data_IF_168341531749
#
_entry.id   IF_168341531749
#
_cell.length_a   1.000
_cell.length_b   1.000
_cell.length_c   1.000
_cell.angle_alpha   90.00
_cell.angle_beta   90.00
_cell.angle_gamma   90.00
#
_symmetry.space_group_name_H-M   'P 1'
#
loop_
_entity.id
_entity.type
_entity.pdbx_description
1 polymer ?
#
# COMPACT_ATOMS: atom_id res chain seq x y z
N UNK A 1 -7.21 19.08 -0.62
CA UNK A 1 -8.43 18.95 0.46
C UNK A 1 -7.66 17.87 1.62
N UNK A 2 -7.77 18.38 2.28
CA UNK A 2 -7.27 17.44 3.31
C UNK A 2 -8.14 16.25 3.95
N UNK A 3 -7.75 15.11 4.42
CA UNK A 3 -9.05 13.95 5.11
C UNK A 3 -9.62 14.61 5.88
N UNK A 4 -11.29 14.04 6.40
CA UNK A 4 -11.80 14.65 7.43
C UNK A 4 -11.42 14.69 8.55
N UNK A 5 -9.98 14.02 8.72
CA UNK A 5 -9.54 13.79 10.29
C UNK A 5 -8.04 14.45 10.20
N UNK A 6 -7.70 14.92 9.69
CA UNK A 6 -6.53 15.96 9.56
C UNK A 6 -6.83 17.38 8.90
N UNK A 7 -8.37 17.53 9.45
CA UNK A 7 -8.30 18.73 8.67
C UNK A 7 -8.25 20.01 9.71
N UNK A 8 -7.78 19.30 11.55
CA UNK A 8 -8.37 19.79 12.15
C UNK A 8 -7.51 19.14 13.77
N UNK A 9 -5.85 19.40 13.59
CA UNK A 9 -5.00 18.28 14.23
C UNK A 9 -5.06 18.35 16.14
N UNK A 10 -5.61 17.13 16.91
CA UNK A 10 -5.69 17.56 18.28
C UNK A 10 -4.16 17.03 18.93
N UNK A 11 -3.79 17.73 19.89
CA UNK A 11 -2.51 16.97 20.35
C UNK A 11 -2.74 15.30 21.06
N UNK A 12 -4.09 15.48 21.60
CA UNK A 12 -4.84 14.42 22.33
C UNK A 12 -5.59 13.44 21.44
N UNK A 13 -5.57 12.66 20.00
CA UNK A 13 -6.39 12.22 19.07
C UNK A 13 -7.31 11.82 19.24
N UNK A 14 -8.41 11.82 18.22
CA UNK A 14 -9.84 11.63 18.81
C UNK A 14 -10.56 11.33 17.38
N UNK A 15 -11.60 10.63 17.61
CA UNK A 15 -12.49 10.13 16.41
C UNK A 15 -11.58 9.89 15.23
N UNK A 16 -11.93 10.08 14.12
CA UNK A 16 -11.23 9.84 12.59
C UNK A 16 -9.76 9.90 12.55
N UNK A 17 -8.99 11.01 13.44
CA UNK A 17 -7.69 11.15 13.50
C UNK A 17 -6.84 10.12 14.41
N UNK A 18 -7.64 9.57 15.49
CA UNK A 18 -7.05 7.65 15.62
C UNK A 18 -6.56 6.62 14.71
N UNK A 19 -7.89 6.84 13.94
CA UNK A 19 -7.22 6.09 12.59
C UNK A 19 -6.51 6.26 11.59
N UNK A 20 -6.65 7.65 11.15
CA UNK A 20 -5.74 8.19 10.51
C UNK A 20 -4.27 8.02 10.58
N UNK A 21 -3.84 7.96 11.95
CA UNK A 21 -2.68 8.57 12.98
C UNK A 21 -1.96 7.04 12.82
N UNK A 22 -3.05 6.07 12.98
CA UNK A 22 -2.32 4.55 13.31
C UNK A 22 -2.36 3.83 11.75
N UNK A 23 -3.49 3.92 11.00
CA UNK A 23 -2.72 3.88 9.90
C UNK A 23 -1.80 4.51 8.93
N UNK A 24 -1.30 5.48 9.32
CA UNK A 24 0.30 6.36 8.80
C UNK A 24 1.31 5.72 9.69
N UNK A 25 0.97 5.17 11.06
CA UNK A 25 2.07 4.47 11.81
C UNK A 25 2.18 2.96 11.13
N UNK A 26 1.22 2.51 11.16
CA UNK A 26 1.04 0.98 10.39
C UNK A 26 2.35 0.25 9.28
N UNK A 27 2.34 0.65 8.47
CA UNK A 27 3.83 0.66 7.34
C UNK A 27 4.96 1.23 8.19
N UNK A 28 4.90 1.58 8.88
CA UNK A 28 6.58 2.58 9.34
C UNK A 28 7.55 0.94 10.06
N UNK A 29 6.43 0.08 11.31
CA UNK A 29 7.49 -1.29 11.73
C UNK A 29 7.33 -2.09 10.65
N UNK A 30 6.83 -2.71 9.45
CA UNK A 30 6.74 -3.22 8.26
C UNK A 30 8.44 -2.62 7.73
N UNK A 31 8.32 -1.31 7.33
CA UNK A 31 9.31 -0.82 6.47
C UNK A 31 11.01 -0.49 7.44
N UNK A 32 10.65 -0.46 8.58
CA UNK A 32 12.02 -0.64 9.59
C UNK A 32 12.73 -1.95 9.62
N UNK A 33 11.35 -2.71 9.94
CA UNK A 33 11.99 -4.61 9.99
C UNK A 33 12.62 -5.05 9.28
N UNK A 34 11.82 -4.81 7.62
CA UNK A 34 12.45 -5.08 6.19
C UNK A 34 13.42 -4.60 5.98
N UNK A 35 13.57 -3.15 5.92
CA UNK A 35 14.77 -2.19 5.03
C UNK A 35 15.58 -1.98 6.01
N UNK A 36 15.60 -1.95 7.13
CA UNK A 36 16.81 -1.07 8.06
C UNK A 36 17.43 -0.26 8.47
N UNK A 37 18.35 0.12 7.94
CA UNK A 37 18.61 1.47 7.82
C UNK A 37 18.42 2.09 6.87
N UNK A 38 17.77 3.68 6.93
CA UNK A 38 17.35 4.59 5.97
C UNK A 38 15.50 3.90 5.52
N UNK A 39 15.22 3.61 6.31
CA UNK A 39 13.49 2.59 6.03
C UNK A 39 12.56 4.22 5.96
N UNK A 40 12.89 5.45 6.45
CA UNK A 40 11.45 6.45 6.66
C UNK A 40 11.52 6.95 5.20
N UNK A 41 12.10 6.93 4.39
CA UNK A 41 11.89 7.75 3.03
C UNK A 41 10.88 6.38 2.22
N UNK A 42 10.69 4.93 2.49
CA UNK A 42 9.70 4.03 2.44
C UNK A 42 8.53 3.54 3.01
N UNK A 43 8.39 4.02 3.99
CA UNK A 43 7.00 4.02 4.97
C UNK A 43 6.19 5.17 3.61
N UNK A 44 6.13 5.85 3.62
CA UNK A 44 5.09 6.37 2.84
C UNK A 44 4.28 5.49 1.40
N UNK A 45 5.33 4.87 0.30
CA UNK A 45 5.66 4.06 -0.01
C UNK A 45 4.61 2.74 -0.12
N UNK A 46 4.97 1.81 1.41
CA UNK A 46 3.85 0.66 2.08
C UNK A 46 3.23 1.19 2.00
N UNK A 47 2.81 2.20 2.87
CA UNK A 47 1.47 2.57 3.28
C UNK A 47 0.28 3.22 1.77
N UNK A 48 0.84 3.79 0.88
CA UNK A 48 0.15 3.71 -0.19
C UNK A 48 0.01 2.44 -0.94
N UNK A 49 0.63 1.19 -0.84
CA UNK A 49 0.41 0.33 -1.37
C UNK A 49 -1.06 -0.62 -0.42
N UNK A 50 -0.85 -0.06 0.25
CA UNK A 50 -1.62 -0.89 1.04
C UNK A 50 -3.34 -0.62 1.41
N UNK A 51 -4.12 0.21 1.14
CA UNK A 51 -5.09 0.64 1.16
C UNK A 51 -5.88 -0.24 -0.05
N UNK A 52 -5.23 -0.10 -1.27
CA UNK A 52 -5.63 -0.28 -2.40
C UNK A 52 -6.22 -1.80 -2.97
N UNK A 53 -5.42 -2.34 -2.05
CA UNK A 53 -5.43 -3.90 -2.09
C UNK A 53 -6.80 -4.45 -0.79
N UNK A 54 -5.72 -4.02 0.42
CA UNK A 54 -6.41 -4.13 1.32
C UNK A 54 -8.05 -3.86 1.74
N UNK A 55 -8.79 -2.72 2.00
CA UNK A 55 -9.86 -2.12 1.12
C UNK A 55 -10.54 -3.10 0.24
N UNK A 56 -10.38 -3.22 -0.68
CA UNK A 56 -10.99 -4.22 -2.06
C UNK A 56 -11.36 -5.28 -0.89
N UNK A 57 -10.13 -6.07 -0.87
CA UNK A 57 -10.60 -7.40 -0.29
C UNK A 57 -11.27 -7.77 0.80
N UNK A 58 -11.05 -6.86 2.15
CA UNK A 58 -11.82 -7.29 2.98
C UNK A 58 -13.32 -6.78 3.03
N UNK A 59 -13.56 -5.61 1.81
CA UNK A 59 -14.69 -5.23 1.10
C UNK A 59 -15.60 -6.06 0.90
N UNK A 60 -14.82 -7.15 0.08
CA UNK A 60 -15.19 -8.20 -0.88
C UNK A 60 -15.65 -9.45 0.20
N UNK A 61 -14.80 -9.97 1.10
CA UNK A 61 -15.41 -10.72 2.02
C UNK A 61 -16.63 -10.57 3.33
N UNK A 62 -16.47 -8.90 3.06
CA UNK A 62 -17.96 -8.41 4.18
C UNK A 62 -19.20 -8.00 3.76
N UNK A 63 -19.44 -7.24 2.67
CA UNK A 63 -20.54 -7.15 1.51
C UNK A 63 -20.86 -8.31 1.27
N UNK A 64 -22.59 -7.93 1.17
CA UNK A 64 -23.09 -9.66 0.23
C UNK A 64 -23.16 -9.08 -1.08
N UNK A 65 -22.33 -9.27 -1.84
CA UNK A 65 -22.57 -8.68 -3.26
C UNK A 65 -23.48 -9.85 -4.19
N UNK A 66 -24.20 -10.38 -3.42
CA UNK A 66 -25.24 -11.38 -4.58
C UNK A 66 -26.45 -10.16 -4.46
N UNK A 67 -26.81 -9.35 -3.75
CA UNK A 67 -27.89 -9.25 -3.43
C UNK A 67 -28.15 -8.07 -4.88
N UNK A 68 -27.05 -7.54 -5.56
CA UNK A 68 -27.61 -6.74 -6.78
C UNK A 68 -26.53 -7.59 -7.51
N UNK A 69 -27.38 -7.87 -8.75
CA UNK A 69 -26.74 -8.47 -9.84
C UNK A 69 -26.64 -7.44 -11.34
N UNK A 70 -25.03 -7.50 -11.31
CA UNK A 70 -25.04 -6.69 -12.90
C UNK A 70 -25.07 -7.32 -14.11
N UNK A 71 -26.21 -6.77 -15.02
CA UNK A 71 -26.47 -7.84 -16.28
C UNK A 71 -25.48 -7.55 -17.05
N UNK A 72 -24.23 -7.27 -16.65
CA UNK A 72 -22.89 -7.28 -17.56
C UNK A 72 -22.01 -7.77 -16.82
N UNK A 73 -22.00 -8.38 -15.43
CA UNK A 73 -20.91 -9.88 -14.94
C UNK A 73 -20.90 -9.61 -13.52
N UNK A 74 -20.10 -10.35 -12.48
CA UNK A 74 -20.39 -10.51 -11.53
C UNK A 74 -19.96 -9.22 -10.62
N UNK A 75 -20.36 -8.54 -9.35
CA UNK A 75 -19.87 -7.71 -8.32
C UNK A 75 -19.16 -8.54 -7.48
N UNK A 76 -17.94 -8.65 -7.84
CA UNK A 76 -16.49 -8.71 -7.17
C UNK A 76 -15.65 -7.90 -6.95
N UNK A 77 -14.81 -7.93 -5.82
CA UNK A 77 -13.56 -6.92 -5.64
C UNK A 77 -12.91 -6.55 -6.71
N UNK A 78 -13.14 -5.13 -6.67
CA UNK A 78 -12.26 -4.58 -7.74
C UNK A 78 -10.53 -5.35 -8.15
N UNK A 79 -10.29 -6.04 -7.27
CA UNK A 79 -8.81 -6.65 -7.36
C UNK A 79 -9.01 -8.22 -8.17
N UNK A 80 -10.40 -8.25 -8.23
CA UNK A 80 -10.69 -9.58 -9.45
C UNK A 80 -10.27 -8.61 -10.80
N UNK A 81 -10.02 -7.75 -10.64
CA UNK A 81 -9.83 -7.31 -12.24
C UNK A 81 -8.37 -7.08 -12.26
N UNK A 82 -8.18 -7.89 -13.72
CA UNK A 82 -6.67 -7.70 -13.36
C UNK A 82 -5.49 -6.52 -13.92
N UNK A 83 -6.49 -5.53 -14.52
CA UNK A 83 -5.67 -4.34 -14.81
C UNK A 83 -5.52 -3.47 -13.39
N UNK A 84 -6.30 -3.42 -12.32
CA UNK A 84 -6.57 -3.03 -10.84
C UNK A 84 -5.44 -4.22 -10.34
N UNK A 85 -4.94 -5.20 -10.47
CA UNK A 85 -3.80 -6.14 -9.61
C UNK A 85 -2.76 -5.24 -10.74
N UNK A 86 -2.39 -5.39 -11.72
CA UNK A 86 -0.97 -4.83 -12.58
C UNK A 86 -1.34 -3.31 -12.10
N UNK A 87 -2.22 -2.18 -12.01
CA UNK A 87 -1.92 -1.07 -11.90
C UNK A 87 -1.06 -1.02 -10.50
N UNK A 88 -2.05 -1.70 -9.07
CA UNK A 88 -1.91 -1.64 -7.96
C UNK A 88 -0.05 -1.96 -7.29
N UNK A 89 -0.10 -3.30 -8.20
CA UNK A 89 1.37 -4.29 -8.19
C UNK A 89 2.66 -3.55 -8.28
N UNK A 90 2.30 -2.63 -9.91
CA UNK A 90 3.58 -1.88 -11.04
C UNK A 90 4.56 -1.42 -10.32
N UNK A 91 3.77 -0.15 -9.00
CA UNK A 91 4.79 0.76 -8.72
C UNK A 91 5.64 0.08 -7.48
N UNK A 92 5.88 -1.11 -7.13
CA UNK A 92 7.00 -1.85 -6.08
C UNK A 92 8.09 -2.38 -7.01
N UNK A 93 8.11 -2.82 -8.10
CA UNK A 93 9.00 -3.27 -9.15
C UNK A 93 9.87 -1.89 -9.27
N UNK A 94 8.99 -0.84 -10.26
CA UNK A 94 9.56 0.26 -10.37
C UNK A 94 10.08 1.09 -9.15
N UNK A 95 9.72 1.05 -8.02
CA UNK A 95 10.87 1.51 -7.07
C UNK A 95 11.73 0.58 -6.38
N UNK A 96 12.00 -0.55 -6.91
CA UNK A 96 13.14 -1.56 -6.60
C UNK A 96 14.08 -0.86 -7.56
N UNK A 97 13.43 -0.72 -8.90
CA UNK A 97 14.53 -0.62 -9.50
C UNK A 97 14.92 1.08 -10.02
N UNK A 98 14.30 1.77 -9.25
CA UNK A 98 14.79 2.73 -8.87
C UNK A 98 15.73 3.19 -7.83
N UNK A 99 15.58 2.38 -6.33
CA UNK A 99 16.21 2.52 -5.49
C UNK A 99 17.82 1.30 -5.61
N UNK A 100 17.88 0.50 -6.23
CA UNK A 100 19.19 -0.59 -6.39
C UNK A 100 20.27 0.37 -6.84
N UNK A 101 20.00 0.96 -8.13
CA UNK A 101 21.54 1.55 -8.38
C UNK A 101 21.79 2.42 -7.92
N UNK A 102 20.92 3.12 -6.76
CA UNK A 102 21.67 4.29 -5.99
C UNK A 102 22.09 4.00 -4.68
N UNK A 103 21.65 3.16 -4.11
CA UNK A 103 22.25 1.70 -2.83
C UNK A 103 23.46 1.08 -3.26
N UNK A 104 23.62 0.15 -4.50
CA UNK A 104 24.71 -0.32 -4.67
C UNK A 104 25.33 -0.48 -6.04
N UNK A 105 24.84 0.88 -7.05
CA UNK A 105 25.58 0.94 -8.22
C UNK A 105 25.61 -0.27 -9.43
N UNK A 106 26.57 -0.25 -9.89
CA UNK A 106 26.54 -1.62 -11.15
C UNK A 106 27.22 -3.01 -9.66
N UNK A 107 26.92 -2.65 -8.64
CA UNK A 107 27.22 -3.92 -7.96
C UNK A 107 26.10 -4.82 -7.83
N UNK A 108 24.63 -3.97 -7.71
CA UNK A 108 23.36 -4.04 -7.81
C UNK A 108 23.25 -5.90 -8.50
N UNK A 109 23.53 -6.20 -9.92
CA UNK A 109 23.86 -6.80 -10.86
C UNK A 109 24.68 -8.70 -10.58
N UNK A 110 25.69 -7.50 -9.17
CA UNK A 110 26.67 -8.87 -8.99
C UNK A 110 26.46 -10.22 -8.35
N UNK A 111 25.03 -9.70 -7.59
CA UNK A 111 24.69 -10.43 -6.42
C UNK A 111 23.63 -11.72 -7.41
N UNK A 112 23.15 -11.09 -8.77
CA UNK A 112 22.67 -12.62 -9.73
C UNK A 112 23.26 -13.61 -10.42
N UNK A 113 24.83 -13.05 -10.07
CA UNK A 113 25.82 -13.96 -10.60
C UNK A 113 26.30 -14.85 -9.41
N UNK A 114 26.34 -14.41 -8.18
CA UNK A 114 26.91 -15.13 -7.05
C UNK A 114 25.87 -16.29 -6.61
N UNK A 115 25.89 -17.27 -6.64
CA UNK A 115 24.77 -18.55 -5.95
C UNK A 115 24.83 -18.83 -4.44
#
# INVERSE_FOLDING_TARGET
PAPAGTRELRPVPSGGQNLLEHASELPRDPARTRIGEGYRPWAPSIGTLSPPIFVPNRSGALLPRRISESPNGELAAPTNDINTTVASASPTPAAYSYAGPRKKGSSLFGRHMQP
#
